data_IF_137435986813
#
_entry.id   IF_137435986813
#
_cell.length_a   1.000
_cell.length_b   1.000
_cell.length_c   1.000
_cell.angle_alpha   90.00
_cell.angle_beta   90.00
_cell.angle_gamma   90.00
#
_symmetry.space_group_name_H-M   'P 1'
#
loop_
_entity.id
_entity.type
_entity.pdbx_description
1 polymer ?
#
# COMPACT_ATOMS: atom_id res chain seq x y z
N UNK A 1 -45.13 -13.69 -27.33
CA UNK A 1 -45.55 -13.47 -25.86
C UNK A 1 -43.91 -13.85 -25.41
N UNK A 2 -43.86 -15.48 -25.36
CA UNK A 2 -42.52 -15.92 -24.06
C UNK A 2 -41.61 -15.38 -25.36
N UNK A 3 -40.90 -14.69 -26.35
CA UNK A 3 -39.70 -14.68 -26.53
C UNK A 3 -39.23 -13.28 -26.00
N UNK A 4 -39.82 -12.40 -25.66
CA UNK A 4 -39.99 -11.50 -25.12
C UNK A 4 -39.42 -11.42 -23.67
N UNK A 5 -39.87 -12.24 -23.05
CA UNK A 5 -39.90 -12.63 -21.57
C UNK A 5 -38.60 -13.37 -21.38
N UNK A 6 -38.14 -13.82 -21.97
CA UNK A 6 -36.52 -14.50 -21.94
C UNK A 6 -36.00 -13.84 -22.47
N UNK A 7 -35.96 -13.10 -23.70
CA UNK A 7 -34.44 -11.94 -24.10
C UNK A 7 -34.64 -11.04 -22.84
N UNK A 8 -35.81 -10.60 -21.84
CA UNK A 8 -35.27 -9.16 -21.25
C UNK A 8 -34.23 -10.52 -20.06
N UNK A 9 -35.41 -11.31 -19.83
CA UNK A 9 -34.63 -12.17 -18.81
C UNK A 9 -33.33 -12.39 -18.41
N UNK A 10 -32.52 -12.99 -20.11
CA UNK A 10 -31.22 -12.70 -20.44
C UNK A 10 -30.46 -11.95 -20.23
N UNK A 11 -30.99 -10.62 -20.73
CA UNK A 11 -30.53 -9.28 -20.64
C UNK A 11 -30.53 -8.60 -19.12
N UNK A 12 -31.06 -8.73 -18.49
CA UNK A 12 -31.18 -8.79 -16.93
C UNK A 12 -29.98 -9.50 -16.08
N UNK A 13 -30.45 -10.90 -16.58
CA UNK A 13 -28.90 -11.56 -16.25
C UNK A 13 -27.19 -11.72 -16.38
N UNK A 14 -27.56 -11.30 -18.21
CA UNK A 14 -26.27 -10.73 -18.55
C UNK A 14 -25.45 -9.48 -17.74
N UNK A 15 -26.54 -8.32 -17.88
CA UNK A 15 -26.16 -6.86 -17.02
C UNK A 15 -25.28 -7.56 -15.63
N UNK A 16 -26.42 -7.94 -14.76
CA UNK A 16 -25.77 -8.03 -13.80
C UNK A 16 -24.10 -9.44 -13.52
N UNK A 17 -23.95 -9.80 -14.60
CA UNK A 17 -22.99 -10.94 -15.04
C UNK A 17 -21.66 -9.82 -15.53
N UNK A 18 -21.87 -8.96 -16.11
CA UNK A 18 -21.08 -8.02 -16.24
C UNK A 18 -20.60 -6.98 -15.09
N UNK A 19 -21.46 -6.47 -14.84
CA UNK A 19 -21.96 -5.89 -13.48
C UNK A 19 -20.17 -6.42 -12.33
N UNK A 20 -21.49 -7.29 -11.83
CA UNK A 20 -20.29 -8.31 -11.04
C UNK A 20 -18.39 -8.55 -11.67
N UNK A 21 -18.56 -8.59 -12.79
CA UNK A 21 -16.79 -8.88 -13.50
C UNK A 21 -16.28 -7.62 -13.36
N UNK A 22 -17.07 -6.39 -13.18
CA UNK A 22 -16.14 -5.51 -13.35
C UNK A 22 -15.87 -5.22 -11.72
N UNK A 23 -17.02 -5.39 -11.24
CA UNK A 23 -16.31 -4.77 -9.41
C UNK A 23 -15.55 -5.97 -9.17
N UNK A 24 -15.68 -7.20 -9.56
CA UNK A 24 -14.50 -8.12 -9.15
C UNK A 24 -13.08 -7.91 -9.95
N UNK A 25 -12.87 -7.14 -11.13
CA UNK A 25 -11.90 -6.49 -11.69
C UNK A 25 -11.14 -4.86 -10.94
N UNK A 26 -12.24 -4.28 -10.06
CA UNK A 26 -11.72 -2.92 -9.58
C UNK A 26 -11.26 -3.32 -8.11
N UNK A 27 -11.83 -4.88 -7.72
CA UNK A 27 -11.47 -5.00 -6.39
C UNK A 27 -10.44 -5.78 -6.59
N UNK A 28 -9.90 -5.78 -7.41
CA UNK A 28 -8.45 -6.66 -7.11
C UNK A 28 -7.49 -5.37 -7.34
N UNK A 29 -7.59 -4.59 -7.79
CA UNK A 29 -6.39 -3.10 -7.81
C UNK A 29 -6.08 -2.76 -6.15
N UNK A 30 -5.78 -2.57 -5.49
CA UNK A 30 -5.69 -2.55 -4.18
C UNK A 30 -5.32 -0.90 -4.76
N UNK A 31 -5.35 0.18 -4.00
CA UNK A 31 -5.75 1.70 -4.46
C UNK A 31 -4.28 2.24 -3.48
N UNK A 32 -3.17 1.45 -3.90
CA UNK A 32 -2.14 2.92 -3.63
C UNK A 32 -1.91 3.30 -4.78
N UNK A 33 -1.28 4.74 -4.59
CA UNK A 33 -1.08 5.99 -5.57
C UNK A 33 0.53 5.53 -5.69
N UNK A 34 1.26 5.21 -6.64
CA UNK A 34 2.37 5.15 -6.75
C UNK A 34 3.09 6.20 -7.85
N UNK A 35 3.73 7.16 -8.08
CA UNK A 35 4.56 7.82 -8.78
C UNK A 35 5.10 6.71 -9.91
N UNK A 36 5.39 7.54 -11.66
CA UNK A 36 5.66 6.50 -12.42
C UNK A 36 6.92 6.29 -12.16
N UNK A 37 8.14 7.09 -11.41
CA UNK A 37 9.37 6.82 -10.87
C UNK A 37 9.72 5.65 -9.95
N UNK A 38 8.43 5.37 -9.19
CA UNK A 38 8.48 4.53 -8.11
C UNK A 38 8.77 5.69 -6.62
N UNK A 39 9.86 6.63 -6.81
CA UNK A 39 9.92 7.26 -5.71
C UNK A 39 9.22 8.38 -4.92
N UNK A 40 8.04 8.14 -5.17
CA UNK A 40 6.39 8.92 -4.50
C UNK A 40 5.43 7.77 -4.15
N UNK A 41 5.39 7.20 -3.09
CA UNK A 41 3.86 6.51 -3.26
C UNK A 41 3.15 6.27 -2.11
N UNK A 42 1.73 6.37 -1.24
CA UNK A 42 1.40 6.40 -0.41
C UNK A 42 1.43 4.69 0.33
N UNK A 43 1.39 4.87 1.09
CA UNK A 43 1.81 2.77 1.89
C UNK A 43 1.44 3.08 3.27
N UNK A 44 0.96 1.86 3.66
CA UNK A 44 0.54 2.07 5.28
C UNK A 44 1.92 1.52 6.19
N UNK A 45 1.80 2.13 7.58
CA UNK A 45 3.14 2.58 8.84
C UNK A 45 2.13 2.06 9.62
N UNK A 46 2.61 1.16 10.53
CA UNK A 46 2.63 0.68 11.59
C UNK A 46 3.39 1.21 12.12
N UNK A 47 3.63 1.51 13.70
CA UNK A 47 4.30 2.21 14.62
C UNK A 47 4.63 1.02 15.65
N UNK A 48 6.06 0.64 15.99
CA UNK A 48 6.00 -0.82 17.20
C UNK A 48 6.01 -0.06 18.23
N UNK A 49 5.21 0.61 18.75
CA UNK A 49 4.74 0.91 20.23
C UNK A 49 3.70 -0.48 20.97
N UNK A 50 4.33 -0.88 21.81
CA UNK A 50 3.38 -1.65 22.68
C UNK A 50 2.17 -1.64 22.61
N UNK A 51 1.47 -0.23 22.09
CA UNK A 51 0.47 0.36 22.61
C UNK A 51 -0.77 0.46 21.12
N UNK A 52 0.02 0.15 20.09
CA UNK A 52 -0.81 0.72 18.63
C UNK A 52 -0.60 -0.06 17.67
N UNK A 53 -1.47 -1.01 17.74
CA UNK A 53 -1.25 -2.08 16.44
C UNK A 53 -2.48 -1.39 14.71
N UNK A 54 -2.20 -0.03 14.97
CA UNK A 54 -2.72 1.04 13.69
C UNK A 54 -2.71 1.35 13.06
N UNK A 55 -2.65 0.64 11.78
CA UNK A 55 -2.32 1.03 10.12
C UNK A 55 -2.74 2.21 9.60
N UNK A 56 -1.78 3.31 9.76
CA UNK A 56 -2.00 4.69 9.38
C UNK A 56 -1.73 5.17 7.95
N UNK A 57 -2.37 5.30 6.98
CA UNK A 57 -1.84 5.37 5.24
C UNK A 57 -1.09 7.01 5.67
N UNK A 58 0.43 7.12 5.13
CA UNK A 58 1.01 8.23 4.71
C UNK A 58 1.44 7.93 3.66
N UNK A 59 1.82 9.18 2.80
CA UNK A 59 2.51 9.45 1.86
C UNK A 59 3.90 9.89 1.86
N UNK A 60 4.86 8.59 1.22
CA UNK A 60 6.48 8.54 1.32
C UNK A 60 6.96 9.03 0.01
N UNK A 61 7.88 9.84 0.48
CA UNK A 61 9.06 9.87 -1.09
C UNK A 61 10.20 9.67 -0.54
N UNK A 62 10.86 8.70 -1.50
CA UNK A 62 12.30 8.86 -1.59
C UNK A 62 13.04 9.65 -2.28
N UNK A 63 13.88 10.09 -1.12
CA UNK A 63 15.26 11.00 -1.41
C UNK A 63 16.65 10.30 -0.86
N UNK A 64 17.14 9.72 -1.92
CA UNK A 64 18.67 9.51 -1.88
C UNK A 64 18.77 8.08 -1.60
N UNK A 65 19.15 8.48 0.12
CA UNK A 65 19.01 7.08 0.91
C UNK A 65 18.78 7.39 1.50
N UNK A 66 17.53 8.24 1.73
CA UNK A 66 16.36 8.23 2.98
C UNK A 66 14.92 8.54 2.40
N UNK A 67 14.32 7.98 3.36
CA UNK A 67 13.04 7.92 3.14
C UNK A 67 12.10 9.00 3.74
N UNK A 68 11.25 10.35 3.11
CA UNK A 68 10.77 11.17 3.80
C UNK A 68 9.11 10.42 4.00
N UNK A 69 8.87 10.62 5.10
CA UNK A 69 7.20 10.60 5.69
C UNK A 69 6.66 11.72 5.62
N UNK A 70 5.68 11.70 4.94
CA UNK A 70 4.73 12.95 5.21
C UNK A 70 3.37 12.32 5.37
N UNK A 71 2.87 12.71 6.74
CA UNK A 71 1.44 11.73 7.28
C UNK A 71 0.57 12.53 6.62
N UNK A 72 -0.60 11.87 6.24
CA UNK A 72 -2.02 12.52 6.22
C UNK A 72 -2.80 12.27 7.88
N UNK A 73 -3.08 13.96 7.97
CA UNK A 73 -4.20 13.73 9.47
C UNK A 73 -2.77 14.13 10.84
N UNK A 74 -4.03 14.12 12.08
CA UNK A 74 -3.42 14.62 13.18
C UNK A 74 -1.83 13.35 13.82
N UNK A 75 -2.74 11.89 13.85
CA UNK A 75 -1.92 10.88 14.13
C UNK A 75 -0.76 11.03 13.13
N UNK A 76 -0.73 11.13 11.91
CA UNK A 76 0.92 10.56 10.81
C UNK A 76 1.62 11.99 11.50
N UNK A 77 1.03 13.14 12.12
CA UNK A 77 2.10 14.49 12.34
C UNK A 77 3.22 13.46 13.33
N UNK A 78 2.75 12.58 14.18
CA UNK A 78 3.66 11.79 14.93
C UNK A 78 4.78 10.99 13.96
N UNK A 79 4.56 10.62 13.10
CA UNK A 79 5.06 9.83 11.74
C UNK A 79 6.03 10.51 10.96
N UNK A 80 5.39 11.91 10.61
CA UNK A 80 6.24 13.07 10.12
C UNK A 80 7.78 13.14 10.10
N UNK A 81 8.91 12.72 9.51
CA UNK A 81 10.08 13.00 9.67
C UNK A 81 11.05 12.33 7.92
N UNK A 82 12.24 12.02 8.35
CA UNK A 82 13.03 11.19 7.78
C UNK A 82 13.37 10.17 8.27
N UNK A 83 13.12 8.66 7.55
CA UNK A 83 13.60 7.62 8.06
C UNK A 83 14.27 6.77 7.43
N UNK A 84 15.14 5.84 7.86
CA UNK A 84 16.15 5.20 6.75
C UNK A 84 15.23 4.16 6.65
N UNK A 85 15.50 3.23 5.87
CA UNK A 85 15.31 1.50 5.59
C UNK A 85 16.51 0.50 5.92
N UNK A 86 15.96 -0.27 6.91
CA UNK A 86 16.60 -0.80 7.47
C UNK A 86 17.01 -2.43 6.89
N UNK A 87 15.55 -2.89 6.87
CA UNK A 87 15.52 -4.71 6.39
C UNK A 87 14.17 -4.98 5.94
N UNK A 88 14.01 -5.70 4.81
CA UNK A 88 12.93 -6.10 4.40
C UNK A 88 12.42 -7.11 5.31
N UNK A 89 11.29 -7.18 6.10
CA UNK A 89 10.83 -8.26 7.21
C UNK A 89 10.06 -9.52 5.85
N UNK A 90 10.51 -10.10 5.37
CA UNK A 90 9.97 -11.20 4.49
C UNK A 90 8.70 -12.12 5.84
N UNK A 91 7.64 -11.17 5.93
CA UNK A 91 6.18 -11.99 6.47
C UNK A 91 5.61 -12.12 5.10
N UNK A 92 4.46 -13.18 5.79
CA UNK A 92 4.50 -14.55 4.69
C UNK A 92 3.18 -14.63 4.10
N UNK A 93 2.78 -12.92 3.88
CA UNK A 93 1.53 -12.41 3.15
C UNK A 93 2.44 -12.41 1.63
N UNK A 94 1.86 -13.29 0.72
CA UNK A 94 2.42 -13.08 -1.24
C UNK A 94 1.99 -11.81 -1.29
N UNK A 95 0.94 -11.18 -1.00
CA UNK A 95 1.05 -10.15 -1.68
C UNK A 95 1.08 -8.64 -0.84
N UNK A 96 1.85 -8.77 0.11
CA UNK A 96 2.59 -7.43 0.82
C UNK A 96 3.50 -7.66 1.42
N UNK A 97 4.48 -7.04 0.89
CA UNK A 97 6.20 -6.54 1.16
C UNK A 97 6.07 -5.74 2.83
N UNK A 98 6.48 -6.22 3.79
CA UNK A 98 6.91 -5.59 5.23
C UNK A 98 8.29 -4.91 4.93
N UNK A 99 8.20 -3.77 4.90
CA UNK A 99 9.79 -3.12 5.54
C UNK A 99 9.72 -2.41 6.55
N UNK A 100 11.28 -2.73 7.90
CA UNK A 100 11.21 -2.31 8.45
C UNK A 100 12.11 -0.80 8.56
N UNK A 101 11.45 0.41 9.04
CA UNK A 101 12.29 1.60 8.78
C UNK A 101 12.23 1.98 10.04
N UNK A 102 13.85 2.67 10.14
CA UNK A 102 13.85 3.49 11.73
C UNK A 102 14.21 4.83 11.15
N UNK A 103 13.70 5.85 11.89
CA UNK A 103 13.66 7.18 12.36
C UNK A 103 14.98 7.86 12.09
N UNK A 104 15.89 8.32 11.89
CA UNK A 104 17.12 8.87 11.37
C UNK A 104 17.23 10.03 12.99
N UNK A 105 17.97 9.17 13.90
CA UNK A 105 18.03 10.48 15.18
C UNK A 105 17.41 9.44 16.28
N UNK A 106 16.50 8.61 16.07
CA UNK A 106 16.04 8.05 17.73
C UNK A 106 16.17 6.13 17.22
N UNK A 107 17.23 6.10 18.24
CA UNK A 107 17.70 4.25 18.35
C UNK A 107 16.16 3.75 18.84
N UNK A 108 15.14 3.61 19.34
CA UNK A 108 14.08 2.78 19.65
C UNK A 108 13.10 3.18 18.95
N UNK A 109 12.76 3.69 17.88
CA UNK A 109 11.75 3.84 17.06
C UNK A 109 11.39 3.46 15.51
N UNK A 110 11.34 2.38 15.38
CA UNK A 110 10.79 1.33 14.36
C UNK A 110 9.71 1.23 14.13
N UNK A 111 9.33 1.01 12.88
CA UNK A 111 8.40 1.10 11.91
C UNK A 111 8.05 0.29 11.05
N UNK A 112 6.53 -0.67 10.79
CA UNK A 112 6.53 -2.04 9.39
C UNK A 112 5.83 -0.58 8.40
N UNK A 113 6.40 -0.76 7.50
CA UNK A 113 5.97 -0.19 6.59
C UNK A 113 5.57 -1.22 5.15
N UNK A 114 4.16 -1.38 5.31
CA UNK A 114 3.32 -2.21 4.12
C UNK A 114 3.24 -1.42 2.70
N UNK A 115 3.80 -2.34 1.96
CA UNK A 115 3.33 -2.28 0.44
C UNK A 115 3.36 -3.54 -0.26
N UNK A 116 2.28 -3.14 -1.22
CA UNK A 116 1.70 -4.23 -1.89
C UNK A 116 2.70 -4.98 -2.84
N UNK A 117 2.82 -5.87 -3.12
CA UNK A 117 4.42 -6.84 -3.51
C UNK A 117 4.54 -6.53 -5.19
N UNK A 118 3.38 -6.29 -5.70
CA UNK A 118 3.60 -5.97 -7.18
C UNK A 118 3.95 -4.18 -7.73
N UNK A 119 3.86 -3.44 -6.59
CA UNK A 119 4.45 -2.14 -6.68
C UNK A 119 5.69 -1.81 -7.15
N UNK A 120 5.68 -0.65 -8.24
CA UNK A 120 6.97 -0.49 -8.84
C UNK A 120 7.90 -0.07 -7.43
N UNK A 121 7.71 0.62 -5.73
CA UNK A 121 7.96 1.31 -4.73
C UNK A 121 8.91 0.03 -4.66
N UNK A 122 8.51 -0.73 -4.52
CA UNK A 122 9.39 -2.22 -4.11
C UNK A 122 10.45 -2.30 -5.05
N UNK A 123 11.17 -2.16 -5.76
CA UNK A 123 12.32 -2.36 -6.49
C UNK A 123 12.84 -1.25 -6.28
N UNK A 124 12.59 0.32 -5.61
CA UNK A 124 12.98 1.24 -4.98
C UNK A 124 13.19 0.90 -4.11
N UNK A 125 12.59 0.34 -2.62
CA UNK A 125 12.96 0.11 -1.28
C UNK A 125 14.07 -0.73 -1.63
N UNK A 126 14.20 -2.30 -2.51
CA UNK A 126 15.24 -2.96 -2.55
C UNK A 126 16.68 -2.71 -2.87
N UNK A 127 16.64 -1.21 -3.92
CA UNK A 127 17.80 -0.88 -4.04
C UNK A 127 18.04 0.17 -2.51
N UNK A 128 17.38 0.69 -1.59
CA UNK A 128 17.81 1.15 -0.41
C UNK A 128 18.58 0.03 0.40
N UNK A 129 17.99 -1.07 0.46
CA UNK A 129 18.32 -2.00 1.71
C UNK A 129 19.53 -2.94 1.26
N UNK A 130 20.17 -2.87 -0.09
CA UNK A 130 21.13 -3.28 -0.55
C UNK A 130 22.36 -2.51 -0.66
N UNK A 131 22.05 -0.60 -0.38
CA UNK A 131 23.38 0.42 -0.73
C UNK A 131 23.89 0.43 0.59
#
# INVERSE_FOLDING_TARGET
MMNSDISNAVSVVAFFAVGFGLLRVINRFEPQWVSKDGLRFTAKISLDSAATDKWTEVRVLVDGNAIVISGRGRKARAIKGRWAVSYSADAQDVRRRHFVIARSGEINSSALLSVPATSRCVAVLDALTKA
#
